data_IF_445690002686
#
_entry.id   IF_445690002686
#
_cell.length_a   1.000
_cell.length_b   1.000
_cell.length_c   1.000
_cell.angle_alpha   90.00
_cell.angle_beta   90.00
_cell.angle_gamma   90.00
#
_symmetry.space_group_name_H-M   'P 1'
#
loop_
_entity.id
_entity.type
_entity.pdbx_description
1 polymer ?
#
# COMPACT_ATOMS: atom_id res chain seq x y z
N UNK A 1 -4.03 8.70 8.42
CA UNK A 1 -4.04 7.20 7.77
C UNK A 1 -2.25 7.36 7.31
N UNK A 2 -2.27 8.91 6.35
CA UNK A 2 -1.33 9.04 5.56
C UNK A 2 0.26 9.44 6.36
N UNK A 3 0.18 10.17 7.30
CA UNK A 3 1.48 9.90 8.37
C UNK A 3 1.83 8.47 8.68
N UNK A 4 0.56 7.89 9.48
CA UNK A 4 1.22 6.59 9.92
C UNK A 4 1.50 5.74 8.81
N UNK A 5 1.01 6.13 7.43
CA UNK A 5 1.75 5.07 6.08
C UNK A 5 3.36 5.38 5.93
N UNK A 6 3.28 6.61 6.11
CA UNK A 6 4.54 7.32 5.56
C UNK A 6 5.70 7.35 6.59
N UNK A 7 5.36 7.51 8.06
CA UNK A 7 5.96 6.63 9.25
C UNK A 7 6.63 5.19 9.23
N UNK A 8 5.91 4.57 8.86
CA UNK A 8 5.52 3.02 8.67
C UNK A 8 6.62 2.95 6.90
N UNK A 9 6.35 3.14 6.36
CA UNK A 9 6.95 2.91 5.16
C UNK A 9 8.81 3.61 5.36
N UNK A 10 9.11 4.55 5.76
CA UNK A 10 9.98 5.46 5.84
C UNK A 10 11.09 4.26 6.78
N UNK A 11 10.57 3.77 7.82
CA UNK A 11 11.01 3.21 9.06
C UNK A 11 11.53 1.72 8.69
N UNK A 12 10.63 1.10 7.68
CA UNK A 12 10.99 -0.15 7.13
C UNK A 12 11.13 -0.28 5.80
N UNK A 13 11.80 0.84 5.50
CA UNK A 13 12.67 0.96 3.54
C UNK A 13 13.34 -0.06 3.32
N UNK A 14 13.98 -0.76 4.23
CA UNK A 14 15.00 -1.59 3.61
C UNK A 14 14.20 -2.81 3.78
N UNK A 15 13.33 -3.77 4.15
CA UNK A 15 12.26 -4.57 3.38
C UNK A 15 11.52 -4.23 2.65
N UNK A 16 10.89 -3.08 2.26
CA UNK A 16 10.36 -2.20 1.36
C UNK A 16 10.90 -2.50 0.01
N UNK A 17 11.78 -1.68 0.09
CA UNK A 17 13.13 -1.96 -0.79
C UNK A 17 13.34 -3.29 -1.65
N UNK A 18 13.77 -4.70 -0.47
CA UNK A 18 14.05 -5.75 -0.48
C UNK A 18 12.55 -6.39 -1.54
N UNK A 19 11.78 -6.19 -0.86
CA UNK A 19 10.25 -6.61 -1.88
C UNK A 19 10.29 -6.28 -3.39
N UNK A 20 10.36 -4.68 -3.46
CA UNK A 20 10.19 -4.40 -5.01
C UNK A 20 11.39 -4.27 -5.62
N UNK A 21 12.41 -4.75 -5.27
CA UNK A 21 13.62 -5.29 -6.12
C UNK A 21 13.26 -7.10 -6.18
N UNK A 22 12.80 -7.65 -5.64
CA UNK A 22 12.71 -8.79 -5.50
C UNK A 22 11.48 -8.83 -6.92
N UNK A 23 10.30 -7.80 -6.65
CA UNK A 23 9.23 -7.76 -7.65
C UNK A 23 10.01 -7.07 -9.12
N UNK A 24 10.92 -6.27 -8.99
CA UNK A 24 11.52 -5.74 -10.28
C UNK A 24 12.34 -6.70 -11.10
N UNK A 25 12.95 -7.55 -10.57
CA UNK A 25 14.20 -8.45 -10.90
C UNK A 25 13.44 -9.68 -12.18
N UNK A 26 12.08 -9.45 -12.33
CA UNK A 26 11.14 -10.55 -13.21
C UNK A 26 11.48 -9.49 -14.83
N UNK A 27 11.34 -8.20 -14.27
CA UNK A 27 11.65 -7.02 -15.50
C UNK A 27 12.99 -7.02 -16.38
N UNK A 28 13.78 -7.22 -15.09
CA UNK A 28 15.19 -7.25 -16.00
C UNK A 28 15.75 -8.34 -16.94
N UNK A 29 15.05 -9.52 -15.99
CA UNK A 29 15.27 -10.90 -16.99
C UNK A 29 14.32 -11.27 -18.01
N UNK A 30 13.76 -10.61 -18.09
CA UNK A 30 12.62 -10.32 -19.52
C UNK A 30 13.35 -9.32 -20.27
N UNK A 31 13.81 -8.38 -20.23
CA UNK A 31 14.48 -7.32 -20.65
C UNK A 31 15.81 -8.07 -21.38
N UNK A 32 16.52 -8.48 -20.34
CA UNK A 32 17.84 -8.66 -20.38
C UNK A 32 18.22 -10.41 -20.22
N UNK A 33 17.84 -11.33 -20.78
CA UNK A 33 18.10 -12.59 -20.39
C UNK A 33 18.36 -13.39 -21.97
N UNK A 34 17.52 -12.61 -22.75
CA UNK A 34 17.51 -14.07 -24.00
C UNK A 34 16.21 -14.83 -24.21
N UNK A 35 16.27 -15.52 -25.52
CA UNK A 35 15.24 -16.90 -25.94
C UNK A 35 15.03 -17.38 -24.25
N UNK A 36 15.97 -17.97 -23.42
CA UNK A 36 15.92 -19.04 -22.36
C UNK A 36 14.61 -18.09 -20.88
N UNK A 37 14.41 -16.97 -21.50
CA UNK A 37 13.80 -16.12 -20.27
C UNK A 37 12.86 -15.67 -20.77
N UNK A 38 12.64 -15.72 -22.23
CA UNK A 38 10.96 -15.21 -22.65
C UNK A 38 10.08 -15.52 -21.60
N UNK A 39 9.82 -16.38 -21.37
CA UNK A 39 8.87 -17.04 -20.34
C UNK A 39 8.69 -15.97 -18.92
N UNK A 40 9.57 -15.36 -18.32
CA UNK A 40 9.61 -14.35 -17.39
C UNK A 40 8.59 -13.05 -17.84
N UNK A 41 8.30 -12.86 -19.15
CA UNK A 41 7.83 -11.52 -19.28
C UNK A 41 6.56 -12.08 -19.53
N UNK A 42 6.16 -13.36 -19.15
CA UNK A 42 5.10 -14.18 -19.80
C UNK A 42 3.89 -14.37 -18.13
N UNK A 43 3.07 -14.87 -18.10
CA UNK A 43 2.33 -15.70 -16.91
C UNK A 43 3.05 -15.85 -15.37
N UNK A 44 3.92 -16.60 -15.53
CA UNK A 44 5.12 -17.10 -15.04
C UNK A 44 6.06 -15.74 -14.03
N UNK A 45 6.21 -14.98 -14.73
CA UNK A 45 6.64 -13.38 -14.20
C UNK A 45 5.70 -13.01 -13.67
N UNK A 46 4.00 -12.77 -13.89
CA UNK A 46 3.12 -11.78 -13.32
C UNK A 46 2.71 -12.61 -12.00
N UNK A 47 2.88 -13.75 -11.99
CA UNK A 47 2.44 -14.83 -10.85
C UNK A 47 3.83 -14.38 -9.83
N UNK A 48 4.81 -14.73 -10.15
CA UNK A 48 5.94 -14.14 -9.02
C UNK A 48 5.85 -12.83 -8.55
N UNK A 49 5.49 -11.89 -9.27
CA UNK A 49 5.70 -10.40 -8.90
C UNK A 49 4.32 -10.20 -7.94
N UNK A 50 3.34 -11.29 -8.48
CA UNK A 50 1.77 -10.98 -7.57
C UNK A 50 2.41 -11.06 -6.44
N UNK A 51 3.01 -12.50 -6.66
CA UNK A 51 3.35 -13.56 -5.33
C UNK A 51 4.25 -12.46 -4.03
N UNK A 52 5.38 -12.33 -4.73
CA UNK A 52 5.95 -11.34 -4.16
C UNK A 52 5.23 -9.85 -3.29
N UNK A 53 4.16 -9.16 -4.21
CA UNK A 53 3.26 -8.00 -3.91
C UNK A 53 2.23 -9.04 -2.29
N UNK A 54 2.15 -9.98 -2.54
CA UNK A 54 1.38 -10.45 -1.68
C UNK A 54 1.74 -11.05 -0.66
N UNK A 55 2.87 -11.38 -0.46
CA UNK A 55 3.85 -11.54 0.93
C UNK A 55 4.48 -10.24 1.39
N UNK A 56 4.20 -9.37 0.49
CA UNK A 56 4.58 -7.71 0.75
C UNK A 56 3.39 -6.96 1.97
N UNK A 57 2.22 -7.59 1.12
CA UNK A 57 0.99 -6.93 2.08
C UNK A 57 0.45 -7.85 2.99
N UNK A 58 0.92 -8.83 3.33
CA UNK A 58 0.62 -9.91 4.33
C UNK A 58 1.57 -9.22 5.58
N UNK A 59 2.66 -9.17 5.13
CA UNK A 59 3.86 -9.14 6.13
C UNK A 59 3.93 -7.37 7.04
N UNK A 60 3.40 -6.47 5.98
CA UNK A 60 2.57 -5.20 6.25
C UNK A 60 1.54 -5.02 6.94
N UNK A 61 0.60 -6.21 6.75
CA UNK A 61 -0.93 -6.01 7.28
C UNK A 61 -0.68 -6.83 8.72
N UNK A 62 0.22 -7.79 8.79
CA UNK A 62 0.39 -8.64 9.85
C UNK A 62 1.22 -7.40 11.37
N UNK A 63 2.31 -6.57 10.67
CA UNK A 63 3.24 -6.18 11.57
C UNK A 63 2.49 -4.91 11.92
N UNK A 64 1.39 -4.34 10.87
CA UNK A 64 0.56 -2.83 11.22
C UNK A 64 -0.76 -3.07 12.44
N UNK A 65 -1.08 -4.48 12.24
CA UNK A 65 -2.23 -4.63 12.69
C UNK A 65 -2.33 -5.71 13.91
N UNK A 66 -0.97 -5.81 13.99
CA UNK A 66 -0.43 -6.98 15.14
C UNK A 66 -1.38 -6.53 16.85
N UNK A 67 -1.24 -5.44 17.06
CA UNK A 67 -1.92 -4.83 18.32
C UNK A 67 -3.21 -4.90 18.19
N UNK A 68 -4.05 -5.06 17.18
CA UNK A 68 -5.58 -4.68 16.94
C UNK A 68 -5.81 -6.14 17.17
N UNK A 69 -5.15 -7.31 16.63
CA UNK A 69 -5.85 -8.67 16.45
C UNK A 69 -7.32 -8.99 15.96
N UNK A 70 -7.43 -7.95 14.76
CA UNK A 70 -8.45 -8.26 14.29
C UNK A 70 -9.52 -9.44 13.72
N UNK A 71 -10.77 -9.66 13.87
CA UNK A 71 -11.00 -10.92 12.86
C UNK A 71 -11.14 -10.26 11.66
N UNK A 72 -11.57 -11.60 10.65
CA UNK A 72 -12.30 -11.47 9.18
C UNK A 72 -13.53 -10.41 9.11
N UNK A 73 -14.22 -11.05 10.26
CA UNK A 73 -15.79 -9.95 10.65
C UNK A 73 -15.12 -8.58 10.49
N UNK A 74 -14.59 -8.14 11.19
CA UNK A 74 -14.51 -7.04 11.47
C UNK A 74 -13.64 -6.10 10.13
N UNK A 75 -12.54 -7.07 9.99
CA UNK A 75 -12.10 -6.26 8.23
C UNK A 75 -12.92 -6.35 7.37
N UNK A 76 -14.05 -7.38 7.30
CA UNK A 76 -14.81 -7.35 6.20
C UNK A 76 -15.91 -6.01 6.65
N UNK A 77 -16.31 -6.08 7.67
CA UNK A 77 -17.28 -4.87 7.97
C UNK A 77 -16.49 -3.27 7.97
N UNK A 78 -15.89 -3.45 7.66
CA UNK A 78 -14.56 -2.01 7.52
C UNK A 78 -14.73 -1.81 6.27
N UNK A 79 -15.66 -2.19 5.66
CA UNK A 79 -16.51 -1.79 3.93
C UNK A 79 -17.50 -0.41 4.11
N UNK A 80 -17.61 -0.42 5.49
CA UNK A 80 -19.27 0.35 5.65
C UNK A 80 -18.07 1.67 6.53
N UNK A 81 -17.14 1.70 6.84
CA UNK A 81 -16.90 3.09 7.21
C UNK A 81 -16.06 3.42 5.89
N UNK A 82 -15.37 2.73 5.06
CA UNK A 82 -15.53 3.64 3.95
C UNK A 82 -16.85 4.51 3.03
N UNK A 83 -17.88 4.31 3.21
CA UNK A 83 -19.06 4.82 3.13
C UNK A 83 -19.63 5.96 3.83
N UNK A 84 -19.25 5.56 5.14
CA UNK A 84 -19.55 6.96 5.74
C UNK A 84 -18.63 7.91 6.34
N UNK A 85 -17.41 7.69 5.37
CA UNK A 85 -16.15 8.77 5.74
C UNK A 85 -15.65 9.26 4.32
N UNK A 86 -16.92 9.70 3.47
CA UNK A 86 -16.78 10.29 2.10
C UNK A 86 -15.70 11.22 1.91
N UNK A 87 -15.51 12.50 2.88
CA UNK A 87 -14.27 13.21 2.93
C UNK A 87 -13.48 13.31 3.05
N UNK A 88 -12.81 11.70 3.77
CA UNK A 88 -11.58 11.30 3.83
C UNK A 88 -11.42 10.44 3.00
N UNK A 89 -12.36 10.41 2.12
CA UNK A 89 -12.17 8.97 0.77
C UNK A 89 -11.51 9.64 -0.39
N UNK A 90 -12.18 11.25 -0.79
CA UNK A 90 -12.22 12.15 -1.44
C UNK A 90 -10.57 12.93 -1.06
N UNK A 91 -10.25 12.90 -0.18
CA UNK A 91 -8.77 13.43 0.30
C UNK A 91 -7.80 12.01 0.09
N UNK A 92 -7.95 10.98 0.34
CA UNK A 92 -7.46 9.74 -0.06
C UNK A 92 -7.29 9.82 -2.02
N UNK A 93 -8.17 10.15 -2.42
CA UNK A 93 -8.45 10.09 -3.91
C UNK A 93 -7.90 11.38 -4.71
N UNK A 94 -7.73 13.05 -4.09
CA UNK A 94 -6.77 13.50 -4.36
C UNK A 94 -5.08 13.61 -3.93
N UNK A 95 -5.34 12.69 -3.15
CA UNK A 95 -3.31 12.31 -2.95
C UNK A 95 -3.01 11.17 -3.39
N UNK A 96 -4.09 10.51 -4.49
CA UNK A 96 -4.02 9.42 -5.38
C UNK A 96 -3.35 9.84 -5.99
N UNK A 97 -4.64 10.76 -6.93
CA UNK A 97 -4.28 11.63 -8.08
C UNK A 97 -2.99 12.40 -8.31
N UNK A 98 -2.77 13.26 -7.20
CA UNK A 98 -1.28 13.92 -7.20
C UNK A 98 -0.49 12.65 -7.23
N UNK A 99 -0.26 11.68 -6.11
CA UNK A 99 0.79 10.76 -6.22
C UNK A 99 1.22 10.06 -7.70
N UNK A 100 -0.30 9.74 -8.48
CA UNK A 100 0.09 9.46 -10.35
C UNK A 100 0.55 10.27 -10.84
N UNK A 101 0.29 11.29 -10.62
CA UNK A 101 0.68 12.75 -11.44
C UNK A 101 2.19 13.10 -11.36
N UNK A 102 2.58 12.89 -9.94
CA UNK A 102 4.09 13.12 -9.47
C UNK A 102 4.69 11.56 -9.91
N UNK A 103 4.42 10.59 -10.34
CA UNK A 103 5.23 9.09 -10.22
C UNK A 103 4.89 8.64 -11.77
N UNK A 104 3.77 8.94 -12.33
CA UNK A 104 3.67 8.66 -13.75
C UNK A 104 4.13 9.75 -14.82
N UNK A 105 3.39 10.79 -14.43
CA UNK A 105 3.91 12.46 -15.48
C UNK A 105 5.68 12.11 -14.99
N UNK A 106 6.12 12.08 -13.40
CA UNK A 106 7.60 13.57 -13.00
C UNK A 106 8.57 12.15 -13.56
N UNK A 107 8.31 10.77 -13.10
CA UNK A 107 9.26 9.80 -13.03
C UNK A 107 9.37 9.16 -14.64
N UNK A 108 8.55 8.95 -15.25
CA UNK A 108 8.04 8.53 -17.07
C UNK A 108 9.13 9.83 -18.08
N UNK A 109 9.00 11.17 -17.60
CA UNK A 109 9.52 12.22 -18.28
C UNK A 109 10.54 12.22 -17.66
N UNK A 110 11.63 11.70 -16.38
CA UNK A 110 12.53 11.48 -16.54
C UNK A 110 13.24 10.89 -16.90
N UNK A 111 12.66 9.25 -16.86
CA UNK A 111 13.67 8.22 -17.56
C UNK A 111 13.66 8.40 -18.66
N UNK A 112 12.51 8.73 -19.18
CA UNK A 112 12.26 9.11 -20.73
C UNK A 112 13.65 9.86 -21.65
N UNK A 113 14.49 10.95 -20.21
CA UNK A 113 15.23 11.69 -20.68
C UNK A 113 16.65 10.76 -20.49
N UNK A 114 16.88 9.37 -19.88
CA UNK A 114 17.78 8.95 -19.51
C UNK A 114 18.33 7.52 -19.63
N UNK A 115 17.31 6.72 -20.92
CA UNK A 115 17.74 5.55 -21.32
C UNK A 115 16.77 5.31 -23.03
N UNK A 116 17.86 4.16 -23.44
CA UNK A 116 16.66 4.32 -24.91
C UNK A 116 15.29 3.31 -24.38
N UNK A 117 14.18 3.73 -25.32
CA UNK A 117 12.95 3.07 -25.40
C UNK A 117 12.91 1.69 -24.48
N UNK A 118 13.40 0.75 -24.70
CA UNK A 118 13.52 -0.29 -24.50
C UNK A 118 14.34 -0.71 -22.99
N UNK A 119 14.82 0.22 -22.70
CA UNK A 119 15.04 -0.11 -21.13
C UNK A 119 14.53 1.11 -20.36
N UNK A 120 13.86 2.35 -20.79
CA UNK A 120 13.42 3.07 -20.40
C UNK A 120 11.97 2.47 -19.49
N UNK A 121 11.21 1.59 -20.40
CA UNK A 121 10.10 0.60 -19.52
C UNK A 121 10.44 -0.13 -18.62
N UNK A 122 11.67 -0.40 -18.16
CA UNK A 122 12.26 -1.52 -17.28
C UNK A 122 12.18 -1.08 -15.82
N UNK A 123 13.12 0.02 -16.27
CA UNK A 123 13.36 1.41 -15.16
C UNK A 123 12.50 1.99 -14.72
N UNK A 124 11.25 2.64 -15.55
CA UNK A 124 10.34 3.19 -14.50
C UNK A 124 9.74 2.34 -14.19
N UNK A 125 9.61 0.89 -14.45
CA UNK A 125 8.43 -0.13 -13.41
C UNK A 125 9.68 -0.47 -12.61
N UNK A 126 10.67 -0.54 -12.27
CA UNK A 126 11.64 -0.61 -11.47
C UNK A 126 11.23 0.25 -10.33
N UNK A 127 11.69 1.69 -10.09
CA UNK A 127 11.32 2.56 -9.64
C UNK A 127 9.87 2.61 -9.42
N UNK A 128 8.96 2.32 -9.63
CA UNK A 128 7.47 2.37 -9.25
C UNK A 128 7.53 1.06 -8.23
N UNK A 129 8.06 -0.14 -8.67
CA UNK A 129 7.98 -1.45 -7.62
C UNK A 129 8.90 -1.36 -6.03
N UNK A 130 9.62 -0.64 -6.32
CA UNK A 130 10.77 0.00 -4.72
C UNK A 130 9.93 1.17 -4.15
N UNK A 131 9.07 2.06 -4.79
CA UNK A 131 8.60 3.23 -4.49
C UNK A 131 6.99 3.45 -3.97
N UNK A 132 6.55 3.13 -5.17
CA UNK A 132 4.91 3.56 -4.90
C UNK A 132 4.52 2.49 -4.44
N UNK A 133 4.44 1.36 -5.09
CA UNK A 133 3.35 0.24 -5.43
C UNK A 133 3.62 -0.43 -3.86
N UNK A 134 4.87 -0.89 -3.30
CA UNK A 134 4.80 -0.96 -2.00
C UNK A 134 4.22 0.36 -0.94
N UNK A 135 4.84 1.81 -1.60
CA UNK A 135 3.76 2.97 -0.37
C UNK A 135 2.32 2.56 -0.53
N UNK A 136 1.61 2.53 -1.56
CA UNK A 136 -0.03 1.62 -1.67
C UNK A 136 -0.24 0.78 -0.52
N UNK A 137 0.58 -0.10 -1.21
CA UNK A 137 0.22 -1.15 0.22
C UNK A 137 0.10 -1.02 1.59
N UNK A 138 1.16 0.22 1.79
CA UNK A 138 1.40 0.05 3.25
C UNK A 138 0.34 1.51 3.34
N UNK A 139 -0.49 2.30 2.53
CA UNK A 139 -1.23 3.03 2.83
C UNK A 139 -2.99 2.40 2.82
N UNK A 140 -2.68 1.61 2.51
CA UNK A 140 -3.89 0.92 2.01
C UNK A 140 -3.84 0.42 3.50
N UNK A 141 -2.79 -0.58 3.94
CA UNK A 141 -3.43 -1.11 5.14
C UNK A 141 -3.45 -0.15 6.71
N UNK A 142 -2.58 0.99 6.32
CA UNK A 142 -3.13 2.47 7.64
C UNK A 142 -4.56 2.37 7.53
N UNK A 143 -5.29 2.39 5.96
CA UNK A 143 -6.90 3.04 6.00
C UNK A 143 -7.58 1.62 7.11
N UNK A 144 -7.28 0.64 6.97
CA UNK A 144 -7.79 -0.05 7.41
C UNK A 144 -7.59 -0.52 8.91
N UNK A 145 -6.49 -0.44 9.68
CA UNK A 145 -6.07 -0.10 11.10
C UNK A 145 -7.01 1.21 11.50
N UNK A 146 -6.59 2.54 10.73
CA UNK A 146 -7.51 3.54 11.68
C UNK A 146 -8.66 3.13 11.42
N UNK A 147 -9.78 2.70 10.37
CA UNK A 147 -11.29 2.18 10.47
C UNK A 147 -11.02 1.04 11.96
N UNK A 148 -10.16 0.37 11.74
CA UNK A 148 -10.23 -0.74 13.27
C UNK A 148 -10.09 -0.11 14.27
N UNK A 149 -9.02 1.26 14.72
CA UNK A 149 -8.59 2.01 15.86
C UNK A 149 -10.08 2.88 15.96
N UNK A 150 -10.95 3.47 15.43
CA UNK A 150 -11.99 4.17 15.61
C UNK A 150 -13.18 3.70 15.92
N UNK A 151 -13.04 1.76 15.52
CA UNK A 151 -14.43 1.33 15.97
C UNK A 151 -14.44 1.07 17.92
N UNK A 152 -13.14 0.42 17.72
CA UNK A 152 -12.33 0.21 19.08
C UNK A 152 -12.35 1.68 20.40
N UNK A 153 -12.28 2.69 20.02
CA UNK A 153 -12.34 3.74 20.57
C UNK A 153 -13.58 4.30 20.50
N UNK A 154 -14.79 4.30 20.11
CA UNK A 154 -16.15 5.09 19.96
C UNK A 154 -17.03 4.68 19.10
N UNK A 155 -17.81 3.46 19.89
CA UNK A 155 -19.12 3.14 19.08
C UNK A 155 -20.16 4.29 20.05
N UNK A 156 -21.06 4.27 19.42
CA UNK A 156 -22.45 5.02 19.49
C UNK A 156 -23.35 4.25 20.92
N UNK A 157 -22.07 3.83 22.15
CA UNK A 157 -22.95 3.60 23.27
C UNK A 157 -22.02 3.26 24.41
N UNK A 158 -20.21 4.23 24.54
CA UNK A 158 -20.45 4.50 25.70
C UNK A 158 -21.61 5.41 26.68
N UNK A 159 -22.04 4.84 27.11
CA UNK A 159 -22.79 5.49 28.30
C UNK A 159 -21.38 6.21 29.06
N UNK A 160 -22.04 7.83 28.87
CA UNK A 160 -21.16 8.55 29.94
C UNK A 160 -22.13 7.79 31.42
N UNK A 161 -21.43 7.92 32.83
CA UNK A 161 -22.12 7.27 33.56
C UNK A 161 -22.95 8.39 33.86
N UNK A 162 -24.09 8.75 34.45
CA UNK A 162 -24.61 9.45 35.16
C UNK A 162 -24.17 9.56 36.17
N UNK A 163 -23.27 10.83 36.71
CA UNK A 163 -23.45 11.12 38.06
C UNK A 163 -24.84 10.69 38.66
N UNK A 164 -24.67 10.43 40.16
CA UNK A 164 -25.79 10.45 40.77
C UNK A 164 -26.26 11.70 41.19
N UNK A 165 -27.53 11.86 40.57
CA UNK A 165 -28.18 12.97 41.19
C UNK A 165 -28.06 13.29 42.57
N UNK A 166 -27.57 14.18 43.43
CA UNK A 166 -27.37 14.39 44.64
C UNK A 166 -28.87 15.07 45.11
N UNK A 167 -30.04 14.11 45.43
CA UNK A 167 -31.04 14.24 46.00
C UNK A 167 -30.53 15.36 47.17
N UNK A 168 -30.28 16.69 47.60
CA UNK A 168 -30.53 17.59 48.82
C UNK A 168 -31.16 18.93 48.28
#
# INVERSE_FOLDING_TARGET
MLVAALRFFVRHYPVVFAFGVLASTQRFLAVGGGEDWAWTGGIAGELFTNGIRLLFLVWVARNMLRTLRPTWSDVRRSSDYIAGHRAAMLWNGVVLVALTLVFKVGVDTWIAGLAEPRTALAWTLAVKNVTIIPFMIVWAVAVVRAALEERAGGGPGVAVPRAPVAET
#
